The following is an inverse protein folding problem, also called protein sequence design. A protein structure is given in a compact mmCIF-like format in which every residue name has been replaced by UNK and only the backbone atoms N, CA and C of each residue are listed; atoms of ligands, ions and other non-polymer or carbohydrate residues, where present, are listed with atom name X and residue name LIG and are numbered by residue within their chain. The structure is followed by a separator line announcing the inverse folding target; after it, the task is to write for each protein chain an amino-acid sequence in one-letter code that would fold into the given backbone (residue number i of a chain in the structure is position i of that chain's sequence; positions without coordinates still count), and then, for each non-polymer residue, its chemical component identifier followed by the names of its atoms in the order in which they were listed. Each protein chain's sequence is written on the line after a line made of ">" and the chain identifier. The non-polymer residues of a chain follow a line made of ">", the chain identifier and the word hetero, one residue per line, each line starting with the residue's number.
data_IF_582074367061
#
_entry.id   IF_582074367061
#
_cell.length_a   1.000
_cell.length_b   1.000
_cell.length_c   1.000
_cell.angle_alpha   90.00
_cell.angle_beta   90.00
_cell.angle_gamma   90.00
#
_symmetry.space_group_name_H-M   'P 1'
#
loop_
_entity.id
_entity.type
_entity.pdbx_description
1 polymer ?
#
# COMPACT_ATOMS: atom_id res chain seq x y z
N UNK A 1 0.10 -28.15 -47.37
CA UNK A 1 -0.22 -26.94 -46.49
C UNK A 1 -1.51 -26.44 -45.74
N UNK A 2 -1.84 -27.56 -44.60
CA UNK A 2 -2.72 -27.22 -44.22
C UNK A 2 -2.77 -26.89 -42.36
N UNK A 3 -1.09 -27.62 -41.99
CA UNK A 3 -0.84 -27.68 -40.76
C UNK A 3 -0.17 -26.46 -40.09
N UNK A 4 0.17 -25.61 -40.55
CA UNK A 4 0.57 -24.25 -40.87
C UNK A 4 -0.35 -22.68 -40.09
N UNK A 5 -1.68 -23.26 -40.57
CA UNK A 5 -2.57 -21.87 -39.78
C UNK A 5 -2.86 -22.06 -38.31
N UNK A 6 -3.07 -23.31 -37.99
CA UNK A 6 -3.33 -23.26 -36.27
C UNK A 6 -2.18 -22.40 -35.76
N UNK A 7 -0.72 -22.69 -35.78
CA UNK A 7 0.37 -22.15 -35.01
C UNK A 7 0.28 -20.64 -35.26
N UNK A 8 0.05 -20.49 -36.59
CA UNK A 8 -0.07 -18.74 -36.66
C UNK A 8 -1.31 -17.98 -35.93
N UNK A 9 -2.15 -18.73 -35.29
CA UNK A 9 -3.17 -17.89 -34.57
C UNK A 9 -2.90 -18.26 -33.26
N UNK A 10 -2.51 -19.14 -32.73
CA UNK A 10 -1.93 -19.59 -31.34
C UNK A 10 -0.72 -18.70 -30.76
N UNK A 11 0.49 -18.03 -31.62
CA UNK A 11 0.67 -17.47 -31.93
C UNK A 11 0.56 -15.60 -31.33
N UNK A 12 -0.26 -15.70 -32.63
CA UNK A 12 -1.04 -14.21 -32.37
C UNK A 12 -2.00 -13.88 -30.91
N UNK A 13 -2.47 -15.00 -30.47
CA UNK A 13 -3.03 -15.31 -28.82
C UNK A 13 -2.46 -14.99 -28.02
N UNK A 14 -0.63 -15.51 -28.03
CA UNK A 14 -0.02 -14.99 -27.17
C UNK A 14 0.53 -13.93 -26.80
N UNK A 15 0.66 -13.10 -28.16
CA UNK A 15 0.95 -11.91 -27.97
C UNK A 15 0.30 -10.67 -27.96
N UNK A 16 -1.26 -10.94 -28.20
CA UNK A 16 -1.85 -9.77 -27.76
C UNK A 16 -2.52 -10.19 -26.30
N UNK A 17 -2.59 -11.28 -25.96
CA UNK A 17 -2.28 -11.78 -24.26
C UNK A 17 -1.58 -11.55 -23.34
N UNK A 18 -0.63 -10.40 -23.91
CA UNK A 18 0.19 -9.82 -22.55
C UNK A 18 -0.62 -8.95 -22.32
N UNK A 19 -1.37 -8.59 -21.49
CA UNK A 19 -1.95 -7.97 -20.45
C UNK A 19 -0.76 -6.99 -19.99
N UNK A 20 -0.57 -6.16 -20.25
CA UNK A 20 -0.06 -5.08 -19.56
C UNK A 20 0.41 -5.56 -17.77
N UNK A 21 1.40 -5.97 -17.39
CA UNK A 21 1.08 -5.87 -15.51
C UNK A 21 1.39 -4.85 -14.89
N UNK A 22 -0.24 -4.12 -14.46
CA UNK A 22 -0.48 -2.80 -13.89
C UNK A 22 0.92 -2.96 -12.73
N UNK A 23 1.63 -1.73 -12.84
CA UNK A 23 2.39 -1.18 -11.93
C UNK A 23 1.87 -0.46 -10.61
N UNK A 24 2.02 -0.49 -9.59
CA UNK A 24 1.95 0.11 -8.35
C UNK A 24 2.87 0.58 -8.06
N UNK A 25 2.93 1.85 -7.36
CA UNK A 25 3.84 2.74 -6.42
C UNK A 25 3.03 2.69 -5.11
N UNK A 26 4.09 2.61 -4.14
CA UNK A 26 3.36 2.40 -2.75
C UNK A 26 4.18 3.77 -2.05
N UNK A 27 3.98 4.66 -1.53
CA UNK A 27 4.08 5.66 -0.67
C UNK A 27 3.71 5.89 1.00
N UNK A 28 4.55 5.35 1.47
CA UNK A 28 4.21 4.85 3.40
C UNK A 28 4.92 6.27 4.02
N UNK A 29 3.79 6.71 4.78
CA UNK A 29 4.28 7.83 6.20
C UNK A 29 3.97 7.55 7.02
N UNK A 30 4.67 7.88 7.80
CA UNK A 30 4.16 7.08 9.38
C UNK A 30 4.22 8.43 10.66
N UNK A 31 3.90 9.28 11.03
CA UNK A 31 4.07 10.44 12.04
C UNK A 31 5.34 10.67 12.09
N UNK A 32 6.10 11.93 12.57
CA UNK A 32 7.24 12.18 13.13
C UNK A 32 7.30 11.85 14.27
N UNK A 33 6.46 11.90 15.64
CA UNK A 33 6.06 11.68 16.52
C UNK A 33 5.80 10.46 17.20
N UNK A 34 5.69 9.42 16.18
CA UNK A 34 5.69 8.27 16.40
C UNK A 34 6.93 7.37 16.98
N UNK A 35 5.82 6.60 18.54
CA UNK A 35 7.23 5.35 19.08
C UNK A 35 7.95 4.53 18.40
N UNK A 36 8.83 4.42 19.18
CA UNK A 36 9.48 2.88 18.80
C UNK A 36 8.58 1.78 18.60
N UNK A 37 9.01 1.11 17.44
CA UNK A 37 8.28 0.11 16.76
C UNK A 37 6.84 0.34 15.64
N UNK A 38 6.85 1.92 15.22
CA UNK A 38 5.61 2.64 14.07
C UNK A 38 6.61 1.96 12.79
N UNK A 39 7.62 2.11 12.79
CA UNK A 39 8.59 2.11 11.54
C UNK A 39 7.99 0.90 11.18
N UNK A 40 8.50 -0.46 11.87
CA UNK A 40 8.53 -2.02 11.91
C UNK A 40 6.55 -2.33 11.88
N UNK A 41 6.13 -1.79 11.82
CA UNK A 41 4.80 -1.88 11.40
C UNK A 41 3.97 -1.19 9.85
N UNK A 42 4.54 0.14 9.48
CA UNK A 42 4.33 0.37 8.52
C UNK A 42 4.81 -0.08 7.49
N UNK A 43 5.89 -0.76 7.84
CA UNK A 43 6.96 -2.00 6.92
C UNK A 43 6.31 -3.01 6.76
N UNK A 44 5.63 -3.87 7.70
CA UNK A 44 4.80 -5.21 7.70
C UNK A 44 3.38 -4.71 6.60
N UNK A 45 2.97 -3.51 7.26
CA UNK A 45 1.60 -3.23 6.19
C UNK A 45 1.90 -3.13 4.86
N UNK A 46 3.53 -2.41 3.95
CA UNK A 46 3.58 -2.18 2.87
C UNK A 46 4.15 -3.59 2.52
N UNK A 47 4.74 -4.71 3.09
CA UNK A 47 4.80 -6.28 2.84
C UNK A 47 3.95 -6.98 2.48
N UNK A 48 2.71 -7.08 3.05
CA UNK A 48 1.74 -7.24 2.59
C UNK A 48 1.09 -7.44 1.44
N UNK A 49 1.04 -5.78 1.44
CA UNK A 49 0.91 -5.13 -0.07
C UNK A 49 1.51 -5.17 -1.16
N UNK A 50 3.24 -5.56 -0.96
CA UNK A 50 3.51 -6.15 -2.11
C UNK A 50 3.53 -7.76 -2.37
N UNK A 51 3.13 -8.59 -1.23
CA UNK A 51 3.24 -9.76 -1.23
C UNK A 51 1.92 -9.77 -1.88
N UNK A 52 0.51 -9.03 -1.70
CA UNK A 52 -0.84 -8.71 -2.42
C UNK A 52 -0.74 -8.63 -3.74
N UNK A 53 -0.22 -7.79 -4.34
CA UNK A 53 0.04 -7.79 -5.50
C UNK A 53 1.11 -8.86 -6.49
N UNK A 54 2.00 -9.47 -5.64
CA UNK A 54 2.78 -10.58 -6.52
C UNK A 54 1.99 -11.79 -6.49
N UNK A 55 0.79 -11.64 -5.89
CA UNK A 55 0.04 -12.53 -6.08
C UNK A 55 -0.91 -12.76 -7.14
N UNK A 56 -1.12 -11.38 -7.14
CA UNK A 56 -2.07 -11.05 -8.55
C UNK A 56 -1.00 -10.90 -10.23
N UNK A 57 -0.11 -10.94 -9.89
CA UNK A 57 0.69 -10.92 -11.26
C UNK A 57 0.84 -8.81 -11.59
N UNK A 58 0.84 -7.83 -10.23
CA UNK A 58 0.96 -7.10 -10.50
C UNK A 58 2.45 -6.53 -9.97
N UNK A 59 2.75 -5.34 -11.05
CA UNK A 59 4.27 -4.87 -10.69
C UNK A 59 4.06 -4.01 -9.55
N UNK A 60 5.09 -4.06 -8.20
CA UNK A 60 5.04 -3.16 -6.78
C UNK A 60 6.87 -2.38 -7.14
N UNK A 61 6.39 -1.42 -6.70
CA UNK A 61 7.52 -0.55 -6.37
C UNK A 61 6.91 0.48 -5.07
N UNK A 62 7.89 0.66 -4.67
CA UNK A 62 8.05 1.33 -2.99
C UNK A 62 9.34 2.48 -3.43
N UNK A 63 8.85 3.73 -2.78
CA UNK A 63 9.63 4.87 -1.96
C UNK A 63 10.42 4.92 -0.53
N UNK A 64 11.01 4.83 -0.08
CA UNK A 64 11.96 5.00 1.50
C UNK A 64 10.34 5.74 2.07
N UNK A 65 10.21 5.09 3.18
CA UNK A 65 9.36 5.47 4.24
C UNK A 65 9.53 6.91 4.57
N UNK A 66 8.46 7.66 5.02
CA UNK A 66 8.67 9.04 4.79
C UNK A 66 8.12 9.37 6.10
N UNK A 67 9.11 10.24 7.42
CA UNK A 67 8.93 10.32 8.84
C UNK A 67 8.15 11.77 7.69
N UNK A 68 7.25 11.75 8.42
CA UNK A 68 6.16 13.13 7.71
C UNK A 68 4.93 13.25 8.61
N UNK A 69 3.93 14.63 8.18
CA UNK A 69 3.01 14.53 8.84
C UNK A 69 1.66 14.49 7.77
N UNK A 70 0.06 14.59 8.04
CA UNK A 70 -0.80 14.45 7.57
C UNK A 70 -1.04 15.59 6.31
N UNK A 71 -0.07 16.87 6.17
CA UNK A 71 -0.21 17.62 5.42
C UNK A 71 0.66 17.23 3.82
N UNK A 72 1.85 16.60 4.32
CA UNK A 72 2.30 15.86 3.16
C UNK A 72 1.70 14.35 2.90
N UNK A 73 1.17 13.72 3.29
CA UNK A 73 0.01 12.74 2.90
C UNK A 73 -0.98 13.57 1.80
N UNK A 74 -0.89 15.01 1.79
CA UNK A 74 -2.24 15.62 1.55
C UNK A 74 -1.82 15.85 0.38
N UNK A 75 -1.09 16.00 -0.06
CA UNK A 75 -0.13 16.77 -1.15
C UNK A 75 -0.01 15.74 -2.74
N UNK A 76 -0.81 15.23 -3.39
CA UNK A 76 -0.35 14.25 -4.53
C UNK A 76 0.64 14.76 -5.10
N UNK A 77 1.10 15.77 -5.64
CA UNK A 77 2.29 16.42 -6.82
C UNK A 77 3.39 15.73 -5.83
N UNK A 78 3.45 16.02 -4.48
CA UNK A 78 4.54 15.78 -3.75
C UNK A 78 5.07 14.31 -3.69
N UNK A 79 3.85 13.57 -3.33
CA UNK A 79 3.77 11.69 -3.77
C UNK A 79 4.38 11.55 -4.65
N UNK A 80 3.42 12.21 -5.76
CA UNK A 80 4.15 11.63 -7.42
C UNK A 80 5.35 11.39 -7.74
N UNK A 81 6.11 12.86 -7.45
CA UNK A 81 7.61 13.11 -7.62
C UNK A 81 8.41 12.39 -6.64
N UNK A 82 8.17 11.77 -5.89
CA UNK A 82 8.77 10.59 -5.44
C UNK A 82 9.21 9.34 -6.24
N UNK A 83 8.77 9.28 -7.65
CA UNK A 83 8.73 8.26 -8.06
C UNK A 83 9.72 8.79 -9.22
N UNK A 84 10.88 7.61 -9.20
CA UNK A 84 11.95 7.95 -10.82
C UNK A 84 11.21 7.74 -12.07
N UNK A 85 10.83 6.35 -11.83
CA UNK A 85 9.67 5.66 -13.04
C UNK A 85 8.36 6.27 -12.70
N UNK A 86 7.69 5.80 -14.63
CA UNK A 86 6.47 6.33 -13.73
C UNK A 86 5.92 4.54 -14.04
N UNK A 87 4.75 4.61 -13.00
CA UNK A 87 3.37 3.68 -12.35
C UNK A 87 2.39 3.89 -12.74
N UNK A 88 1.49 3.41 -12.92
CA UNK A 88 0.31 3.05 -13.26
C UNK A 88 -0.74 4.12 -12.16
N UNK A 89 -0.51 3.51 -10.93
CA UNK A 89 -1.50 4.14 -9.96
C UNK A 89 -0.35 4.25 -8.89
N UNK A 90 -0.37 5.27 -7.47
CA UNK A 90 0.18 5.62 -6.63
C UNK A 90 -1.08 5.14 -5.78
N UNK A 91 -0.35 4.18 -4.39
CA UNK A 91 -1.05 4.16 -3.04
C UNK A 91 -0.12 4.96 -2.22
N UNK A 92 -0.97 5.89 -1.88
CA UNK A 92 -0.36 6.42 -0.35
C UNK A 92 -1.43 6.09 1.11
N UNK A 93 -0.41 5.94 1.78
CA UNK A 93 -0.79 5.24 3.10
C UNK A 93 -0.12 6.41 4.14
N UNK A 94 -0.95 6.48 5.13
CA UNK A 94 -0.50 7.18 6.35
C UNK A 94 -0.87 6.72 7.27
N UNK A 95 0.02 6.30 8.17
CA UNK A 95 0.36 5.49 9.42
C UNK A 95 -0.19 6.48 10.43
N UNK A 96 -0.74 6.81 11.59
CA UNK A 96 -0.77 7.65 12.58
C UNK A 96 -0.42 6.70 14.22
N UNK A 97 0.65 6.80 14.59
CA UNK A 97 1.16 5.87 16.05
C UNK A 97 1.21 6.73 16.89
N UNK A 98 0.62 6.40 17.93
CA UNK A 98 1.02 6.94 19.24
C UNK A 98 1.10 6.06 20.35
N UNK A 99 1.93 6.56 22.05
CA UNK A 99 2.44 6.17 22.64
C UNK A 99 0.92 5.19 23.35
N UNK A 100 0.44 3.39 23.48
CA UNK A 100 -0.22 3.09 24.21
C UNK A 100 -0.30 4.05 25.93
N UNK A 101 -1.84 4.15 26.30
CA UNK A 101 -1.89 5.02 27.58
C UNK A 101 -1.88 3.99 28.83
N UNK A 102 -1.31 2.48 29.06
CA UNK A 102 -1.32 1.91 29.68
C UNK A 102 -0.19 2.09 30.78
N UNK A 103 -0.50 1.28 32.26
CA UNK A 103 0.01 1.73 33.28
C UNK A 103 1.41 1.65 33.38
N UNK A 104 1.86 2.18 33.21
CA UNK A 104 4.30 2.86 32.91
C UNK A 104 4.56 2.63 33.67
N UNK A 105 3.75 1.79 35.00
CA UNK A 105 4.57 0.99 36.11
C UNK A 105 5.35 -0.48 36.21
N UNK A 106 5.24 -1.24 34.78
CA UNK A 106 5.40 -2.25 34.83
C UNK A 106 6.33 -2.72 33.40
N UNK A 107 6.24 -1.85 32.62
CA UNK A 107 6.63 -2.11 30.93
C UNK A 107 8.18 -1.21 30.55
N UNK A 108 8.87 -2.35 30.34
CA UNK A 108 10.33 -1.46 30.46
C UNK A 108 10.33 -0.93 29.24
N UNK A 109 9.28 -1.29 28.08
CA UNK A 109 9.06 -0.01 26.73
C UNK A 109 7.69 0.28 26.56
N UNK A 110 7.64 1.33 26.02
CA UNK A 110 5.86 1.95 25.89
C UNK A 110 5.58 1.39 24.56
N UNK A 111 4.07 0.47 24.91
CA UNK A 111 3.75 0.07 23.74
C UNK A 111 3.10 0.72 22.96
N UNK A 112 3.78 0.70 21.19
CA UNK A 112 3.00 1.53 20.41
C UNK A 112 1.26 1.31 20.52
N UNK A 113 0.77 1.85 19.71
CA UNK A 113 -0.91 1.87 19.85
C UNK A 113 -0.70 2.78 18.36
N UNK A 114 -1.86 2.29 17.40
CA UNK A 114 -2.29 2.38 16.07
C UNK A 114 -3.13 3.33 16.11
N UNK A 115 -3.28 4.48 15.97
CA UNK A 115 -4.48 5.36 16.14
C UNK A 115 -4.96 5.83 14.56
N UNK A 116 -4.59 5.67 13.71
CA UNK A 116 -5.19 6.09 12.34
C UNK A 116 -4.59 5.10 11.16
N UNK A 117 -5.17 4.58 10.06
CA UNK A 117 -4.94 4.39 9.19
C UNK A 117 -5.63 5.27 8.32
N UNK A 118 -5.15 6.01 6.95
CA UNK A 118 -5.87 7.06 6.10
C UNK A 118 -4.89 6.37 4.62
N UNK A 119 -5.44 6.25 3.49
CA UNK A 119 -5.13 5.44 2.22
C UNK A 119 -5.76 5.79 1.46
N UNK A 120 -5.07 6.61 -0.22
CA UNK A 120 -5.56 6.66 -1.26
C UNK A 120 -4.98 6.27 -2.52
N UNK A 121 -5.76 5.93 -3.36
CA UNK A 121 -5.58 5.15 -4.44
C UNK A 121 -5.50 6.54 -5.73
N UNK A 122 -4.51 6.84 -6.55
CA UNK A 122 -4.17 7.81 -7.37
C UNK A 122 -3.68 7.39 -8.58
N UNK A 123 -4.29 7.90 -9.84
CA UNK A 123 -3.60 7.96 -10.64
C UNK A 123 -2.71 8.66 -11.35
N UNK A 124 -1.80 7.81 -11.86
CA UNK A 124 0.17 8.94 -11.70
C UNK A 124 -0.11 10.18 -12.88
N UNK A 125 -1.28 9.72 -13.96
CA UNK A 125 -0.33 10.21 -15.26
C UNK A 125 -1.73 11.54 -14.94
N UNK A 126 -2.94 11.28 -14.48
CA UNK A 126 -3.99 12.22 -14.47
C UNK A 126 -3.79 12.94 -12.86
N UNK A 127 -2.67 12.58 -12.06
CA UNK A 127 -2.79 12.80 -10.72
C UNK A 127 -3.81 12.89 -9.61
N UNK A 128 -5.37 12.43 -10.39
CA UNK A 128 -6.35 12.51 -10.10
C UNK A 128 -6.45 11.62 -8.54
N UNK A 129 -7.04 11.55 -7.34
CA UNK A 129 -7.43 10.21 -6.28
C UNK A 129 -8.79 9.78 -7.14
N UNK A 130 -8.63 8.71 -7.36
CA UNK A 130 -9.31 7.60 -7.75
C UNK A 130 -10.00 6.76 -6.96
N UNK A 131 -10.03 7.01 -5.38
CA UNK A 131 -10.44 6.52 -4.23
C UNK A 131 -9.77 7.07 -2.68
N UNK A 132 -10.23 7.11 -1.78
CA UNK A 132 -9.32 7.52 -0.64
C UNK A 132 -10.52 7.19 0.22
N UNK A 133 -9.43 6.66 1.88
CA UNK A 133 -10.24 5.93 3.03
C UNK A 133 -9.86 5.91 3.75
N UNK A 134 -10.17 5.70 5.19
CA UNK A 134 -9.70 6.24 6.41
C UNK A 134 -10.25 4.47 7.16
N UNK A 135 -9.37 4.01 7.51
CA UNK A 135 -9.23 2.62 8.02
C UNK A 135 -9.16 2.68 10.05
N UNK A 136 -10.03 3.00 10.75
CA UNK A 136 -9.86 3.11 12.35
C UNK A 136 -9.44 1.60 12.73
N UNK A 137 -8.32 1.29 12.90
CA UNK A 137 -7.38 0.42 13.74
C UNK A 137 -8.14 0.01 14.45
N UNK A 138 -9.32 0.32 15.21
CA UNK A 138 -9.80 -0.13 16.54
C UNK A 138 -10.63 -0.69 16.02
N UNK A 139 -11.44 -0.44 14.46
CA UNK A 139 -12.60 -1.48 14.15
C UNK A 139 -11.83 -2.90 13.64
N UNK A 140 -10.94 -2.71 13.41
CA UNK A 140 -10.12 -3.92 12.80
C UNK A 140 -10.08 -5.32 13.95
N UNK A 141 -11.00 -6.67 13.88
CA UNK A 141 -11.79 -7.56 14.50
C UNK A 141 -9.92 -8.51 14.80
N UNK A 142 -9.07 -7.86 15.16
CA UNK A 142 -7.60 -8.56 16.01
C UNK A 142 -7.69 -7.84 17.04
N UNK A 143 -7.26 -8.50 17.63
CA UNK A 143 -6.07 -7.89 18.74
C UNK A 143 -4.88 -7.48 19.44
N UNK A 144 -4.21 -8.35 18.28
CA UNK A 144 -2.82 -8.76 17.94
C UNK A 144 -2.03 -7.20 16.86
N UNK A 145 -1.35 -6.05 17.15
CA UNK A 145 -0.70 -5.10 16.45
C UNK A 145 -0.46 -5.79 15.00
N UNK A 146 -0.03 -6.80 14.99
CA UNK A 146 0.64 -7.48 13.61
C UNK A 146 -0.38 -8.13 12.94
N UNK A 147 -1.02 -8.50 13.47
CA UNK A 147 -2.85 -9.28 13.04
C UNK A 147 -3.43 -8.49 12.54
N UNK A 148 -3.58 -7.14 12.44
CA UNK A 148 -4.30 -6.25 12.22
C UNK A 148 -3.76 -5.26 11.32
N UNK A 149 -2.41 -5.17 11.07
CA UNK A 149 -1.67 -4.76 10.01
C UNK A 149 -1.97 -5.91 8.63
N UNK A 150 -1.83 -7.07 9.09
CA UNK A 150 -2.36 -7.99 8.29
C UNK A 150 -3.52 -7.84 6.98
N UNK A 151 -4.87 -7.83 8.60
CA UNK A 151 -6.05 -7.66 7.67
C UNK A 151 -5.93 -6.64 7.21
N UNK A 152 -5.52 -5.25 7.61
CA UNK A 152 -5.72 -3.67 7.11
C UNK A 152 -5.06 -4.01 5.93
N UNK A 153 -3.91 -4.72 5.61
CA UNK A 153 -2.90 -4.90 3.76
C UNK A 153 -4.05 -5.52 2.60
N UNK A 154 -4.49 -6.59 3.46
CA UNK A 154 -5.57 -7.30 2.73
C UNK A 154 -6.65 -6.18 2.35
N UNK A 155 -7.44 -5.98 3.11
CA UNK A 155 -8.75 -4.97 3.33
C UNK A 155 -8.08 -3.76 2.41
N UNK A 156 -7.06 -3.27 1.97
CA UNK A 156 -6.34 -2.07 1.26
C UNK A 156 -6.30 -3.03 -0.20
N UNK A 157 -5.47 -3.99 -0.12
CA UNK A 157 -4.83 -4.67 -1.45
C UNK A 157 -6.43 -5.13 -2.22
N UNK A 158 -7.31 -5.41 -1.54
CA UNK A 158 -9.04 -5.68 -2.39
C UNK A 158 -9.79 -4.40 -3.02
N UNK A 159 -9.78 -3.81 -2.13
CA UNK A 159 -10.18 -2.12 -2.57
C UNK A 159 -9.16 -1.71 -3.71
N UNK A 160 -8.18 -1.58 -3.66
CA UNK A 160 -6.99 -1.52 -5.01
C UNK A 160 -7.54 -2.10 -5.88
N UNK A 161 -7.76 -3.67 -6.01
CA UNK A 161 -8.00 -4.17 -7.31
C UNK A 161 -9.58 -3.86 -7.43
N UNK A 162 -10.67 -3.98 -6.72
CA UNK A 162 -12.07 -3.38 -7.33
C UNK A 162 -11.73 -1.89 -7.86
N UNK A 163 -10.67 -1.20 -7.51
CA UNK A 163 -10.51 0.14 -8.37
C UNK A 163 -9.85 -0.12 -9.66
N UNK A 164 -9.41 -1.00 -9.89
CA UNK A 164 -8.24 -1.51 -11.49
C UNK A 164 -8.98 -1.61 -12.36
#
# INVERSE_FOLDING_TARGET
>A
MKKRLPIMLLSFLIVYGVGYAKTIGFACIYNSDAPAGASELTTALETELFEFCFDRGMVATSVEYIVGNYERYNDNDALIQLFDSSVDYVVALYCEYKQASGDTANRLKPAVEWKRLQWKFIDFFSRNVVFEERIDPKNIPDTELRRKVKSAGQTIGTSMLEAL
#
